data_IF_560531862800
#
_entry.id   IF_560531862800
#
_cell.length_a   1.000
_cell.length_b   1.000
_cell.length_c   1.000
_cell.angle_alpha   90.00
_cell.angle_beta   90.00
_cell.angle_gamma   90.00
#
_symmetry.space_group_name_H-M   'P 1'
#
loop_
_entity.id
_entity.type
_entity.pdbx_description
1 polymer ?
#
# COMPACT_ATOMS: atom_id res chain seq x y z
N UNK A 1 -22.34 2.96 -8.90
CA UNK A 1 -22.34 2.02 -8.32
C UNK A 1 -20.83 2.05 -7.74
N UNK A 2 -20.58 0.98 -6.48
CA UNK A 2 -19.66 1.02 -5.96
C UNK A 2 -18.66 -0.41 -6.12
N UNK A 3 -17.72 -0.94 -6.43
CA UNK A 3 -17.37 -1.42 -6.44
C UNK A 3 -15.65 -1.98 -6.22
N UNK A 4 -15.30 -2.96 -4.90
CA UNK A 4 -13.69 -3.12 -4.36
C UNK A 4 -13.47 -1.50 -4.15
N UNK A 5 -14.56 -0.98 -2.92
CA UNK A 5 -14.26 0.87 -2.76
C UNK A 5 -14.18 1.63 -3.75
N UNK A 6 -14.32 1.68 -5.02
CA UNK A 6 -14.11 2.49 -6.17
C UNK A 6 -15.54 3.19 -6.75
N UNK A 7 -15.90 4.07 -6.50
CA UNK A 7 -16.66 4.82 -7.03
C UNK A 7 -16.88 4.60 -8.66
N UNK A 8 -18.04 3.94 -9.53
CA UNK A 8 -18.24 3.98 -10.46
C UNK A 8 -19.31 4.53 -11.37
N UNK A 9 -18.72 5.48 -11.96
CA UNK A 9 -19.97 6.32 -12.80
C UNK A 9 -20.27 6.33 -13.84
N UNK A 10 -20.79 6.37 -14.81
CA UNK A 10 -20.69 6.48 -16.51
C UNK A 10 -19.49 6.89 -17.16
N UNK A 11 -18.88 8.05 -16.40
CA UNK A 11 -17.64 8.46 -16.91
C UNK A 11 -16.56 8.66 -16.46
N UNK A 12 -16.59 7.86 -15.35
CA UNK A 12 -15.38 8.59 -14.45
C UNK A 12 -15.32 6.96 -13.21
N UNK A 13 -14.00 7.04 -12.95
CA UNK A 13 -14.18 5.84 -11.72
C UNK A 13 -13.53 6.39 -10.81
N UNK A 14 -14.02 6.63 -9.70
CA UNK A 14 -13.42 7.89 -8.53
C UNK A 14 -12.52 6.65 -7.54
N UNK A 15 -11.12 6.87 -7.34
CA UNK A 15 -10.54 5.89 -6.26
C UNK A 15 -11.56 5.95 -4.96
N UNK A 16 -11.20 4.93 -3.74
CA UNK A 16 -11.43 5.03 -2.70
C UNK A 16 -10.70 5.97 -1.99
N UNK A 17 -11.07 6.67 -0.45
CA UNK A 17 -10.07 7.16 0.26
C UNK A 17 -9.78 6.35 0.49
N UNK A 18 -8.00 7.03 0.73
CA UNK A 18 -6.95 6.15 1.41
C UNK A 18 -6.10 6.86 2.18
N UNK A 19 -6.20 6.43 3.62
CA UNK A 19 -5.76 7.41 4.46
C UNK A 19 -4.32 6.37 4.85
N UNK A 20 -3.30 7.29 4.43
CA UNK A 20 -2.03 7.15 4.83
C UNK A 20 -1.64 7.61 6.07
N UNK A 21 -1.07 6.44 6.98
CA UNK A 21 -0.98 7.26 8.12
C UNK A 21 0.47 7.32 8.51
N UNK A 22 0.71 8.84 8.55
CA UNK A 22 2.37 8.68 8.57
C UNK A 22 3.50 8.89 9.81
N UNK A 23 2.50 9.12 10.33
CA UNK A 23 3.35 8.52 12.28
C UNK A 23 3.37 6.65 11.76
N UNK A 24 4.92 6.30 11.15
CA UNK A 24 5.35 5.28 11.53
C UNK A 24 5.93 5.01 12.51
N UNK A 25 5.98 4.12 13.65
CA UNK A 25 6.19 3.23 15.11
C UNK A 25 6.14 1.97 15.29
N UNK A 26 5.49 0.90 14.88
CA UNK A 26 5.70 -0.49 14.75
C UNK A 26 6.28 -0.74 13.22
N UNK A 27 6.22 -2.42 13.14
CA UNK A 27 6.54 -2.93 12.18
C UNK A 27 4.65 -2.97 11.45
N UNK A 28 3.44 -3.27 12.47
CA UNK A 28 2.64 -3.20 11.88
C UNK A 28 1.57 -1.84 11.19
N UNK A 29 2.14 -0.41 11.65
CA UNK A 29 2.30 0.57 10.66
C UNK A 29 2.75 0.93 9.49
N UNK A 30 4.10 0.05 9.40
CA UNK A 30 4.53 0.07 7.87
C UNK A 30 3.81 -0.69 7.32
N UNK A 31 3.21 -2.25 7.21
CA UNK A 31 2.41 -3.19 7.16
C UNK A 31 1.49 -2.44 6.60
N UNK A 32 0.62 -1.58 7.15
CA UNK A 32 -0.87 -1.19 6.75
C UNK A 32 -0.14 0.36 5.45
N UNK A 33 0.87 0.94 5.79
CA UNK A 33 1.02 2.12 4.50
C UNK A 33 1.81 1.10 3.34
N UNK A 34 2.88 0.08 3.40
CA UNK A 34 2.77 -0.83 2.43
C UNK A 34 1.87 -1.42 1.83
N UNK A 35 0.76 -1.91 2.12
CA UNK A 35 -0.52 -2.85 1.54
C UNK A 35 -1.50 -0.97 0.71
N UNK A 36 -1.42 -0.14 1.72
CA UNK A 36 -1.98 1.25 1.70
C UNK A 36 -1.36 1.24 0.09
N UNK A 37 -0.24 1.20 -0.65
CA UNK A 37 0.56 2.17 -1.53
C UNK A 37 0.05 0.89 -2.35
N UNK A 38 0.65 -0.27 -2.10
CA UNK A 38 0.05 -1.60 -2.98
C UNK A 38 -0.92 -1.34 -4.03
N UNK A 39 -2.19 -1.06 -3.15
CA UNK A 39 -3.34 -0.62 -3.83
C UNK A 39 -3.58 0.36 -4.61
N UNK A 40 -2.12 1.25 -4.13
CA UNK A 40 -2.24 2.90 -5.03
C UNK A 40 -1.66 2.03 -6.23
N UNK A 41 -0.90 1.46 -6.23
CA UNK A 41 0.00 1.13 -7.39
C UNK A 41 -0.86 1.08 -9.02
N UNK A 42 -1.62 0.32 -9.18
CA UNK A 42 -2.65 0.36 -9.66
C UNK A 42 -3.38 1.21 -10.50
N UNK A 43 -3.72 2.56 -9.84
CA UNK A 43 -3.50 3.60 -9.95
C UNK A 43 -2.98 4.94 -10.04
N UNK A 44 -1.88 4.98 -9.68
CA UNK A 44 -0.98 5.97 -10.27
C UNK A 44 0.67 5.53 -10.38
N UNK A 45 0.37 4.08 -10.88
CA UNK A 45 1.85 3.88 -11.75
C UNK A 45 3.09 3.58 -11.38
N UNK A 46 3.38 3.16 -9.80
CA UNK A 46 4.46 3.42 -9.19
C UNK A 46 5.53 2.35 -9.74
N UNK A 47 6.38 2.32 -10.38
CA UNK A 47 7.71 2.00 -10.32
C UNK A 47 7.83 0.63 -9.27
N UNK A 48 8.25 -0.65 -9.37
CA UNK A 48 8.10 -1.82 -8.24
C UNK A 48 9.58 -1.56 -7.61
N UNK A 49 10.57 -1.00 -8.17
CA UNK A 49 11.70 -0.74 -7.62
C UNK A 49 11.56 0.52 -6.40
N UNK A 50 10.49 1.38 -6.56
CA UNK A 50 10.33 2.17 -5.62
C UNK A 50 10.05 1.86 -4.11
N UNK A 51 9.35 0.64 -4.04
CA UNK A 51 8.50 -0.07 -3.52
C UNK A 51 9.55 -1.33 -2.24
N UNK A 52 10.76 -1.44 -3.31
CA UNK A 52 11.57 -2.57 -2.69
C UNK A 52 12.49 -2.14 -1.41
N UNK A 53 12.57 -0.74 -1.16
CA UNK A 53 12.98 -0.41 0.64
C UNK A 53 11.94 -0.91 1.34
N UNK A 54 10.93 -0.73 0.73
CA UNK A 54 9.78 -1.24 2.08
C UNK A 54 9.57 -2.22 2.12
N UNK A 55 9.40 -3.35 1.21
CA UNK A 55 9.75 -4.54 1.05
C UNK A 55 10.45 -4.79 2.31
N UNK A 56 12.03 -4.60 1.93
CA UNK A 56 13.14 -4.82 2.89
C UNK A 56 12.70 -4.91 4.63
N UNK A 57 11.91 -3.54 4.68
CA UNK A 57 11.78 -3.39 5.93
C UNK A 57 10.42 -4.33 6.92
N UNK A 58 9.47 -5.18 5.59
CA UNK A 58 9.22 -6.09 6.28
C UNK A 58 9.70 -7.03 6.36
N UNK A 59 10.91 -7.63 5.59
CA UNK A 59 11.72 -8.81 5.98
C UNK A 59 11.79 -8.93 7.76
N UNK A 60 11.19 -9.88 8.01
CA UNK A 60 11.34 -10.44 9.55
C UNK A 60 12.65 -10.98 9.17
N UNK A 61 13.50 -10.99 10.78
CA UNK A 61 14.72 -11.76 11.03
C UNK A 61 14.35 -13.36 10.18
N UNK A 62 14.60 -13.61 9.24
CA UNK A 62 15.15 -15.31 9.04
C UNK A 62 15.44 -16.28 10.64
N UNK A 63 14.21 -17.26 10.50
CA UNK A 63 14.30 -18.12 12.15
C UNK A 63 15.61 -18.52 12.08
N UNK A 64 16.30 -18.68 11.60
CA UNK A 64 17.84 -19.31 11.56
C UNK A 64 18.69 -18.07 11.45
N UNK A 65 18.87 -16.57 11.78
CA UNK A 65 19.03 -15.38 11.65
C UNK A 65 19.38 -15.17 13.16
N UNK A 66 20.60 -15.20 14.08
CA UNK A 66 20.43 -14.73 15.07
C UNK A 66 20.31 -13.90 15.70
#
# INVERSE_FOLDING_TARGET
>A
VTFLGVGIANSYVTPPEIKIHRDIKTLHDMQRLVGSLQWLRNIILIPPEVMDPLYDLLKGKHPWEP
#
